data_IF_510222990023
#
_entry.id   IF_510222990023
#
_cell.length_a   1.000
_cell.length_b   1.000
_cell.length_c   1.000
_cell.angle_alpha   90.00
_cell.angle_beta   90.00
_cell.angle_gamma   90.00
#
_symmetry.space_group_name_H-M   'P 1'
#
loop_
_entity.id
_entity.type
_entity.pdbx_description
1 polymer ?
#
# COMPACT_ATOMS: atom_id res chain seq x y z
N UNK A 1 -50.82 -25.64 54.11
CA UNK A 1 -50.87 -26.98 53.75
C UNK A 1 -49.59 -26.97 52.94
N UNK A 2 -48.63 -27.59 52.57
CA UNK A 2 -47.85 -28.20 51.52
C UNK A 2 -46.63 -27.12 51.08
N UNK A 3 -45.10 -27.64 51.79
CA UNK A 3 -43.98 -27.13 50.79
C UNK A 3 -43.62 -27.93 49.50
N UNK A 4 -43.04 -26.91 48.66
CA UNK A 4 -42.52 -27.60 47.59
C UNK A 4 -41.47 -26.73 46.47
N UNK A 5 -40.26 -26.45 47.73
CA UNK A 5 -38.83 -27.44 46.57
C UNK A 5 -38.86 -26.62 45.45
N UNK A 6 -37.55 -25.47 45.49
CA UNK A 6 -36.53 -25.84 44.83
C UNK A 6 -36.24 -25.81 43.36
N UNK A 7 -35.84 -24.42 42.79
CA UNK A 7 -34.99 -24.44 42.24
C UNK A 7 -34.11 -23.01 42.13
N UNK A 8 -33.13 -23.00 42.68
CA UNK A 8 -31.85 -22.67 42.41
C UNK A 8 -30.81 -22.47 41.06
N UNK A 9 -31.37 -21.31 40.28
CA UNK A 9 -30.01 -21.45 39.62
C UNK A 9 -29.27 -19.98 39.40
N UNK A 10 -28.37 -20.38 39.98
CA UNK A 10 -27.00 -19.43 40.06
C UNK A 10 -26.51 -19.37 38.72
N UNK A 11 -26.87 -18.10 38.60
CA UNK A 11 -25.62 -17.39 37.57
C UNK A 11 -24.84 -17.19 37.76
N UNK A 12 -23.78 -18.10 37.59
CA UNK A 12 -22.15 -18.38 37.74
C UNK A 12 -21.59 -17.58 36.39
N UNK A 13 -21.33 -16.30 37.22
CA UNK A 13 -20.24 -15.33 36.79
C UNK A 13 -19.43 -15.96 36.31
N UNK A 14 -18.44 -16.32 35.29
CA UNK A 14 -17.32 -16.59 34.58
C UNK A 14 -16.68 -15.39 34.44
N UNK A 15 -16.11 -14.83 35.39
CA UNK A 15 -14.63 -14.03 35.28
C UNK A 15 -13.84 -15.26 33.90
N UNK A 16 -13.74 -15.09 33.16
CA UNK A 16 -12.86 -15.01 32.49
C UNK A 16 -11.90 -14.39 31.58
N UNK A 17 -11.23 -13.37 33.06
CA UNK A 17 -10.52 -12.11 32.91
C UNK A 17 -8.89 -12.41 33.14
N UNK A 18 -8.07 -13.44 32.23
CA UNK A 18 -7.24 -13.41 32.41
C UNK A 18 -6.61 -14.33 30.61
N UNK A 19 -5.97 -13.10 29.93
CA UNK A 19 -4.76 -12.46 30.53
C UNK A 19 -4.02 -12.59 29.32
N UNK A 20 -3.01 -11.90 28.47
CA UNK A 20 -2.43 -11.41 27.61
C UNK A 20 -1.64 -12.20 26.65
N UNK A 21 -2.08 -12.35 25.60
CA UNK A 21 -0.69 -12.09 24.68
C UNK A 21 0.04 -13.23 24.16
N UNK A 22 -1.19 -13.79 23.29
CA UNK A 22 0.07 -14.29 21.74
C UNK A 22 0.15 -12.78 20.90
N UNK A 23 0.53 -12.17 21.03
CA UNK A 23 1.39 -11.42 20.31
C UNK A 23 2.24 -12.35 19.28
N UNK A 24 1.13 -12.73 18.28
CA UNK A 24 2.17 -13.16 16.73
C UNK A 24 2.70 -11.54 16.57
N UNK A 25 3.61 -11.44 17.43
CA UNK A 25 4.65 -10.02 16.29
C UNK A 25 4.44 -10.81 14.70
N UNK A 26 3.61 -9.97 14.47
CA UNK A 26 3.76 -10.46 12.87
C UNK A 26 5.63 -9.82 12.70
N UNK A 27 5.78 -10.85 12.22
CA UNK A 27 7.28 -10.85 11.96
C UNK A 27 7.49 -10.00 11.39
N UNK A 28 8.79 -9.11 11.90
CA UNK A 28 9.20 -8.27 10.82
C UNK A 28 10.15 -9.12 9.58
N UNK A 29 9.78 -8.90 7.95
CA UNK A 29 10.53 -9.96 7.47
C UNK A 29 11.74 -9.95 8.26
N UNK A 30 11.92 -11.57 7.92
CA UNK A 30 13.68 -11.70 8.19
C UNK A 30 14.02 -11.32 7.42
N UNK A 31 15.04 -10.34 7.90
CA UNK A 31 16.11 -9.41 6.98
C UNK A 31 16.79 -10.34 5.61
N UNK A 32 16.80 -11.25 5.95
CA UNK A 32 17.82 -12.35 5.33
C UNK A 32 16.87 -13.48 4.37
N UNK A 33 15.30 -13.87 4.33
CA UNK A 33 15.00 -13.97 3.65
C UNK A 33 15.60 -14.36 2.24
N UNK A 34 15.01 -15.00 1.63
CA UNK A 34 15.42 -14.84 0.12
C UNK A 34 14.25 -14.29 -0.73
N UNK A 35 14.33 -12.98 -1.46
CA UNK A 35 13.19 -12.06 -2.03
C UNK A 35 12.28 -12.84 -2.59
N UNK A 36 11.31 -13.17 -2.00
CA UNK A 36 9.99 -14.21 -2.89
C UNK A 36 9.34 -13.58 -3.84
N UNK A 37 9.01 -13.74 -5.00
CA UNK A 37 8.61 -13.01 -6.61
C UNK A 37 7.21 -12.57 -6.07
N UNK A 38 6.39 -13.27 -5.47
CA UNK A 38 5.15 -13.15 -5.33
C UNK A 38 4.55 -12.15 -4.36
N UNK A 39 5.38 -11.84 -3.17
CA UNK A 39 5.46 -10.64 -2.29
C UNK A 39 5.87 -9.48 -3.05
N UNK A 40 7.12 -9.83 -4.39
CA UNK A 40 7.61 -8.58 -4.81
C UNK A 40 6.01 -7.65 -5.82
N UNK A 41 5.44 -8.91 -6.19
CA UNK A 41 4.49 -8.40 -7.33
C UNK A 41 3.52 -8.45 -6.50
N UNK A 42 2.90 -8.29 -5.25
CA UNK A 42 2.20 -7.60 -4.80
C UNK A 42 2.19 -6.37 -3.98
N UNK A 43 3.79 -6.01 -3.60
CA UNK A 43 4.59 -4.48 -3.10
C UNK A 43 4.41 -4.15 -5.10
N UNK A 44 5.07 -3.92 -5.92
CA UNK A 44 4.96 -3.07 -7.01
C UNK A 44 3.21 -3.26 -7.41
N UNK A 45 2.23 -4.09 -7.60
CA UNK A 45 0.92 -3.84 -7.52
C UNK A 45 0.44 -2.65 -6.51
N UNK A 46 0.81 -3.01 -5.14
CA UNK A 46 0.57 -2.03 -4.72
C UNK A 46 1.02 -0.49 -4.53
N UNK A 47 1.61 -0.13 -5.05
CA UNK A 47 2.54 1.00 -5.90
C UNK A 47 1.38 1.29 -6.84
N UNK A 48 1.12 0.47 -7.95
CA UNK A 48 0.49 0.70 -8.56
C UNK A 48 -1.32 1.98 -8.71
N UNK A 49 -1.83 0.73 -7.51
CA UNK A 49 -3.16 1.21 -6.80
C UNK A 49 -2.71 2.61 -5.81
N UNK A 50 -1.61 2.62 -4.82
CA UNK A 50 -1.55 3.93 -4.64
C UNK A 50 -1.80 4.66 -5.20
N UNK A 51 -1.20 4.95 -6.30
CA UNK A 51 -1.09 5.76 -7.79
C UNK A 51 -2.51 6.15 -8.51
N UNK A 52 -2.86 5.05 -9.09
CA UNK A 52 -4.31 5.16 -9.22
C UNK A 52 -5.48 5.90 -8.05
N UNK A 53 -5.15 5.76 -6.80
CA UNK A 53 -6.04 6.39 -5.90
C UNK A 53 -5.88 8.35 -6.23
N UNK A 54 -4.45 8.34 -6.10
CA UNK A 54 -3.71 9.39 -6.29
C UNK A 54 -4.86 10.11 -7.64
N UNK A 55 -4.58 9.18 -8.70
CA UNK A 55 -5.37 9.87 -10.03
C UNK A 55 -6.69 10.34 -10.07
N UNK A 56 -7.64 8.95 -9.04
CA UNK A 56 -8.87 8.97 -9.37
C UNK A 56 -9.38 10.05 -7.72
N UNK A 57 -8.53 10.71 -7.53
CA UNK A 57 -8.86 11.62 -6.42
C UNK A 57 -8.61 12.92 -6.92
N UNK A 58 -7.72 13.06 -7.81
CA UNK A 58 -7.12 14.30 -8.31
C UNK A 58 -7.93 14.65 -9.72
N UNK A 59 -8.03 13.76 -10.61
CA UNK A 59 -8.42 13.47 -12.02
C UNK A 59 -9.63 12.69 -12.28
N UNK A 60 -9.47 12.39 -13.17
CA UNK A 60 -10.72 12.14 -14.37
C UNK A 60 -10.33 10.53 -14.95
N UNK A 61 -8.85 10.09 -14.70
CA UNK A 61 -8.66 9.34 -15.96
C UNK A 61 -8.37 7.61 -15.14
N UNK A 62 -8.31 6.59 -15.45
CA UNK A 62 -8.88 5.47 -15.24
C UNK A 62 -7.01 5.56 -15.76
N UNK A 63 -6.23 4.38 -15.09
CA UNK A 63 -4.95 3.73 -15.16
C UNK A 63 -5.47 2.66 -16.00
N UNK A 64 -4.35 2.20 -16.88
CA UNK A 64 -4.70 0.50 -17.54
C UNK A 64 -3.98 -0.15 -16.70
N UNK A 65 -4.70 -1.05 -16.33
CA UNK A 65 -4.17 -2.33 -15.54
C UNK A 65 -3.04 -3.13 -16.46
N UNK A 66 -1.90 -3.28 -15.62
CA UNK A 66 -0.70 -4.61 -16.48
C UNK A 66 -0.99 -5.63 -15.70
N UNK A 67 -0.22 -6.90 -16.80
CA UNK A 67 -0.64 -8.11 -16.72
C UNK A 67 0.05 -8.59 -15.10
N UNK A 68 -0.57 -9.71 -14.56
CA UNK A 68 -0.29 -10.17 -13.07
C UNK A 68 0.97 -11.50 -13.58
N UNK A 69 2.48 -11.23 -13.36
CA UNK A 69 2.65 -12.54 -13.73
C UNK A 69 4.01 -11.94 -12.79
N UNK A 70 4.71 -12.93 -12.01
CA UNK A 70 6.31 -13.12 -10.85
C UNK A 70 7.50 -13.21 -11.97
N UNK A 71 7.38 -13.37 -12.91
CA UNK A 71 8.38 -13.75 -14.31
C UNK A 71 9.58 -12.06 -13.84
N UNK A 72 10.65 -12.11 -13.52
CA UNK A 72 11.41 -10.48 -12.90
C UNK A 72 11.43 -10.11 -14.18
N UNK A 73 11.73 -10.08 -15.71
CA UNK A 73 11.42 -9.45 -16.73
C UNK A 73 9.93 -8.87 -16.29
N UNK A 74 8.67 -9.67 -16.07
CA UNK A 74 7.54 -9.07 -15.87
C UNK A 74 7.68 -7.93 -14.80
N UNK A 75 8.12 -8.09 -13.64
CA UNK A 75 8.31 -7.21 -12.58
C UNK A 75 8.71 -6.14 -13.04
N UNK A 76 10.19 -6.25 -13.59
CA UNK A 76 10.89 -5.22 -13.87
C UNK A 76 10.29 -4.66 -14.84
N UNK A 77 8.91 -5.10 -15.89
CA UNK A 77 8.56 -4.04 -16.55
C UNK A 77 7.63 -3.15 -16.18
N UNK A 78 7.00 -3.78 -14.85
CA UNK A 78 5.74 -3.30 -13.71
C UNK A 78 6.24 -2.21 -13.03
N UNK A 79 7.55 -2.33 -12.75
CA UNK A 79 8.37 -1.72 -11.79
C UNK A 79 8.52 -0.20 -12.62
N UNK A 80 8.81 -0.31 -13.86
CA UNK A 80 9.44 0.63 -15.03
C UNK A 80 7.58 1.57 -15.20
N UNK A 81 6.63 0.84 -15.10
CA UNK A 81 5.62 1.45 -15.21
C UNK A 81 5.46 2.53 -14.18
N UNK A 82 5.34 1.84 -12.31
CA UNK A 82 4.99 2.31 -11.55
C UNK A 82 5.81 4.23 -11.56
N UNK A 83 7.27 3.66 -11.97
CA UNK A 83 7.88 5.16 -12.30
C UNK A 83 7.40 6.14 -13.38
N UNK A 84 6.70 5.53 -14.28
CA UNK A 84 6.04 6.60 -15.25
C UNK A 84 5.06 7.24 -14.35
N UNK A 85 4.33 6.52 -13.94
CA UNK A 85 2.98 6.89 -12.87
C UNK A 85 3.25 7.68 -12.07
N UNK A 86 3.81 7.55 -11.37
CA UNK A 86 4.68 8.56 -10.12
C UNK A 86 4.91 9.49 -10.74
N UNK A 87 5.89 10.12 -11.73
CA UNK A 87 6.40 10.78 -12.33
C UNK A 87 4.65 11.98 -13.13
N UNK A 88 4.28 11.02 -13.50
CA UNK A 88 3.47 11.56 -14.67
C UNK A 88 2.35 11.94 -13.73
N UNK A 89 2.07 11.85 -12.22
CA UNK A 89 0.67 12.39 -11.35
C UNK A 89 1.77 13.28 -10.35
N UNK A 90 2.78 13.26 -10.32
CA UNK A 90 3.68 14.49 -9.77
C UNK A 90 3.64 15.51 -11.20
N UNK A 91 3.72 15.08 -12.21
CA UNK A 91 3.43 16.71 -12.82
C UNK A 91 2.49 17.34 -12.98
N UNK A 92 1.26 16.18 -13.51
CA UNK A 92 -0.27 17.26 -13.31
C UNK A 92 -0.36 17.79 -12.17
N UNK A 93 0.28 17.10 -10.74
CA UNK A 93 -0.08 17.61 -9.56
C UNK A 93 0.48 19.65 -9.48
N UNK A 94 1.84 19.54 -9.68
CA UNK A 94 2.23 20.41 -10.02
C UNK A 94 2.17 21.69 -11.13
N UNK A 95 1.64 21.28 -12.02
CA UNK A 95 0.83 22.08 -12.90
C UNK A 95 -0.33 22.70 -12.73
N UNK A 96 -1.31 22.20 -11.56
CA UNK A 96 -2.38 22.63 -10.96
C UNK A 96 -1.50 23.35 -9.77
N UNK A 97 -0.72 23.15 -9.01
CA UNK A 97 -0.15 24.00 -8.23
C UNK A 97 -0.54 23.36 -6.90
N UNK A 98 -0.98 21.93 -7.14
CA UNK A 98 -1.12 21.17 -6.02
C UNK A 98 -0.31 20.35 -5.16
N UNK A 99 0.08 20.69 -3.67
CA UNK A 99 1.66 19.83 -3.66
C UNK A 99 2.51 19.85 -3.66
N UNK A 100 2.76 21.36 -4.20
CA UNK A 100 4.52 21.78 -4.66
C UNK A 100 5.33 21.26 -3.78
N UNK A 101 5.29 21.05 -2.48
CA UNK A 101 6.68 20.23 -1.50
C UNK A 101 6.82 18.61 -2.15
N UNK A 102 5.65 18.00 -2.54
CA UNK A 102 5.85 16.82 -3.22
C UNK A 102 5.53 16.63 -4.69
N UNK A 103 4.63 17.48 -5.63
CA UNK A 103 4.58 17.09 -6.91
C UNK A 103 5.45 17.69 -7.85
N UNK A 104 6.16 19.15 -7.67
CA UNK A 104 6.65 20.06 -7.88
C UNK A 104 8.25 19.44 -7.66
N UNK A 105 9.73 19.97 -9.33
CA UNK A 105 11.35 18.66 -8.74
C UNK A 105 11.09 18.08 -10.29
N UNK A 106 12.32 17.54 -10.13
CA UNK A 106 12.95 16.79 -11.20
C UNK A 106 12.12 15.62 -11.02
N UNK A 107 11.30 15.12 -12.42
CA UNK A 107 11.38 13.58 -12.38
C UNK A 107 12.20 12.44 -11.80
N UNK A 108 11.67 11.39 -11.00
CA UNK A 108 12.76 10.71 -10.67
C UNK A 108 12.86 9.46 -11.69
N UNK A 109 14.37 9.61 -11.78
CA UNK A 109 14.91 8.63 -13.14
C UNK A 109 15.92 7.83 -12.64
N UNK A 110 15.58 7.15 -12.07
CA UNK A 110 16.61 5.93 -11.41
C UNK A 110 17.23 5.27 -12.79
N UNK A 111 18.44 4.95 -12.74
CA UNK A 111 19.71 3.86 -13.33
C UNK A 111 18.89 3.21 -14.55
N UNK A 112 18.30 2.21 -13.81
CA UNK A 112 17.32 1.10 -14.29
C UNK A 112 16.48 1.06 -15.30
N UNK A 113 15.85 2.53 -15.76
CA UNK A 113 14.64 2.81 -15.89
C UNK A 113 15.15 2.83 -17.35
N UNK A 114 16.97 3.02 -17.88
CA UNK A 114 17.18 3.06 -19.06
C UNK A 114 17.23 1.12 -19.68
N UNK A 115 17.76 0.73 -19.04
CA UNK A 115 17.66 -0.82 -19.10
C UNK A 115 17.05 -1.48 -20.05
N UNK A 116 17.35 -2.31 -21.11
CA UNK A 116 16.95 -2.55 -22.20
C UNK A 116 15.60 -3.40 -21.98
N UNK A 117 14.60 -4.26 -22.51
CA UNK A 117 12.95 -3.99 -22.54
C UNK A 117 13.11 -5.65 -22.15
N UNK A 118 14.70 -6.59 -22.86
CA UNK A 118 14.92 -7.90 -22.76
C UNK A 118 15.72 -8.02 -21.15
N UNK A 119 15.91 -7.15 -20.20
CA UNK A 119 16.63 -6.98 -19.28
C UNK A 119 16.05 -8.10 -17.92
N UNK A 120 16.66 -9.18 -17.24
CA UNK A 120 16.28 -9.89 -16.67
C UNK A 120 16.98 -9.66 -14.93
N UNK A 121 16.58 -8.55 -14.63
CA UNK A 121 17.31 -8.70 -12.75
C UNK A 121 17.00 -9.62 -12.25
N UNK A 122 17.96 -10.02 -11.21
CA UNK A 122 17.41 -10.83 -9.89
C UNK A 122 16.31 -10.26 -9.12
N UNK A 123 16.33 -11.32 -8.27
CA UNK A 123 15.11 -11.08 -7.53
C UNK A 123 15.73 -9.88 -6.23
N UNK A 124 16.90 -10.19 -6.07
CA UNK A 124 17.36 -9.11 -5.35
C UNK A 124 18.02 -7.76 -5.48
N UNK A 125 18.05 -7.71 -6.82
CA UNK A 125 18.00 -5.88 -7.62
C UNK A 125 16.76 -5.77 -7.59
N UNK A 126 15.87 -6.27 -7.85
CA UNK A 126 14.91 -5.76 -8.20
C UNK A 126 13.69 -5.40 -7.04
N UNK A 127 13.84 -6.37 -5.43
CA UNK A 127 13.98 -5.66 -3.94
C UNK A 127 14.42 -4.84 -4.12
N UNK A 128 15.70 -4.58 -4.02
CA UNK A 128 15.97 -3.23 -3.81
C UNK A 128 15.49 -1.81 -5.04
N UNK A 129 15.72 -2.47 -5.96
CA UNK A 129 15.14 -1.41 -6.98
C UNK A 129 13.53 -0.40 -6.46
N UNK A 130 12.81 -1.80 -5.79
CA UNK A 130 11.21 -1.77 -5.64
C UNK A 130 11.65 -1.27 -4.60
N UNK A 131 12.29 -1.16 -3.36
CA UNK A 131 12.63 -0.39 -2.02
C UNK A 131 12.66 1.22 -2.47
N UNK A 132 13.41 1.35 -3.51
CA UNK A 132 13.65 2.78 -3.40
C UNK A 132 12.50 3.31 -4.06
N UNK A 133 11.48 2.84 -5.07
CA UNK A 133 10.35 3.68 -5.37
C UNK A 133 9.38 3.69 -4.63
N UNK A 134 9.94 2.48 -3.52
CA UNK A 134 8.92 2.77 -2.07
C UNK A 134 9.18 4.11 -2.06
N UNK A 135 10.10 4.74 -1.27
CA UNK A 135 10.41 5.76 -0.51
C UNK A 135 10.72 7.21 -0.99
N UNK A 136 9.82 7.03 -2.52
CA UNK A 136 9.31 8.17 -3.50
C UNK A 136 7.97 8.19 -3.12
N UNK A 137 7.09 6.97 -3.87
CA UNK A 137 5.45 6.49 -3.74
C UNK A 137 5.02 6.58 -2.19
N UNK A 138 5.31 6.48 -1.67
CA UNK A 138 5.02 6.35 0.26
C UNK A 138 4.67 8.01 0.71
N UNK A 139 5.60 8.24 0.74
CA UNK A 139 5.45 9.80 0.98
C UNK A 139 4.51 10.56 0.32
N UNK A 140 4.40 10.49 -1.43
CA UNK A 140 3.92 11.07 -1.57
C UNK A 140 2.21 11.04 -1.91
N UNK A 141 2.07 9.86 -1.61
CA UNK A 141 0.83 9.21 -1.58
C UNK A 141 -0.23 9.67 -0.22
N UNK A 142 0.51 9.58 0.53
CA UNK A 142 0.70 10.13 2.22
C UNK A 142 0.11 11.30 2.54
N UNK A 143 0.87 12.10 1.65
CA UNK A 143 0.76 13.66 1.80
C UNK A 143 -0.46 14.18 1.24
N UNK A 144 -0.98 13.54 -0.01
CA UNK A 144 -2.24 13.56 -1.13
C UNK A 144 -3.27 12.88 0.04
N UNK A 145 -3.17 11.82 0.37
CA UNK A 145 -4.35 11.20 1.39
C UNK A 145 -4.89 11.58 2.62
N UNK A 146 -3.14 12.10 3.07
CA UNK A 146 -4.14 13.21 4.82
C UNK A 146 -4.45 14.15 4.26
N UNK A 147 -4.23 15.47 3.17
CA UNK A 147 -4.89 16.38 2.81
C UNK A 147 -6.60 16.26 2.48
N UNK A 148 -6.95 15.12 1.84
CA UNK A 148 -8.40 14.63 0.78
C UNK A 148 -9.44 14.44 2.50
N UNK A 149 -8.68 13.34 3.05
CA UNK A 149 -9.34 12.78 4.65
C UNK A 149 -9.34 13.91 5.80
N UNK A 150 -8.76 14.61 5.74
CA UNK A 150 -8.65 16.12 6.39
C UNK A 150 -9.63 17.05 6.21
N UNK A 151 -10.05 16.63 4.71
CA UNK A 151 -11.40 17.91 4.10
C UNK A 151 -12.99 16.98 4.14
N UNK A 152 -12.91 15.89 4.08
CA UNK A 152 -13.72 15.15 4.51
C UNK A 152 -14.47 15.20 5.51
N UNK A 153 -15.73 15.70 5.40
CA UNK A 153 -16.80 16.18 6.37
C UNK A 153 -17.70 15.44 7.10
N UNK A 154 -17.52 13.90 5.97
CA UNK A 154 -18.17 12.19 6.42
C UNK A 154 -17.17 11.87 6.80
N UNK A 155 -17.59 10.93 8.20
CA UNK A 155 -16.39 10.20 8.83
C UNK A 155 -16.39 8.65 8.73
N UNK A 156 -17.65 8.26 7.76
CA UNK A 156 -18.07 6.63 7.23
C UNK A 156 -16.68 6.96 5.88
N UNK A 157 -17.39 8.26 4.72
CA UNK A 157 -16.83 7.83 3.97
C UNK A 157 -14.90 8.42 4.01
N UNK A 158 -14.36 9.04 5.43
CA UNK A 158 -13.04 9.58 5.39
C UNK A 158 -12.19 7.91 5.82
N UNK A 159 -12.92 7.04 6.26
CA UNK A 159 -12.32 5.90 6.78
C UNK A 159 -11.86 4.87 5.00
N UNK A 160 -12.51 5.48 4.31
CA UNK A 160 -12.37 4.69 2.79
C UNK A 160 -11.34 5.49 2.12
N UNK A 161 -11.15 6.54 2.11
CA UNK A 161 -10.08 7.49 1.42
C UNK A 161 -8.55 6.96 1.16
N UNK A 162 -8.11 6.42 0.31
CA UNK A 162 -6.35 5.99 -0.26
C UNK A 162 -6.92 4.74 1.32
N UNK A 163 -7.77 3.66 1.49
CA UNK A 163 -7.27 2.40 2.18
C UNK A 163 -6.61 1.37 1.12
N UNK A 164 -5.97 0.33 1.69
CA UNK A 164 -5.37 -0.34 0.82
C UNK A 164 -5.49 -1.79 2.32
N UNK A 165 -6.02 -2.73 1.10
CA UNK A 165 -6.58 -3.91 1.90
C UNK A 165 -4.91 -4.62 1.69
#
# INVERSE_FOLDING_TARGET
MARARILLVAVLFALAACGQQTGEKAGAPAADAPPDPFEMQIEIGRYGVMLDQVANLTTDIPSAAEPESEAPGTLARNLRHVVWEYNLNRSRLCARGLYPEVSCGPAYEPTWIADPATAEPSLEELRSRANAVSEQVMPFWETVCADIRARQTNDEERQYICAIE
#
